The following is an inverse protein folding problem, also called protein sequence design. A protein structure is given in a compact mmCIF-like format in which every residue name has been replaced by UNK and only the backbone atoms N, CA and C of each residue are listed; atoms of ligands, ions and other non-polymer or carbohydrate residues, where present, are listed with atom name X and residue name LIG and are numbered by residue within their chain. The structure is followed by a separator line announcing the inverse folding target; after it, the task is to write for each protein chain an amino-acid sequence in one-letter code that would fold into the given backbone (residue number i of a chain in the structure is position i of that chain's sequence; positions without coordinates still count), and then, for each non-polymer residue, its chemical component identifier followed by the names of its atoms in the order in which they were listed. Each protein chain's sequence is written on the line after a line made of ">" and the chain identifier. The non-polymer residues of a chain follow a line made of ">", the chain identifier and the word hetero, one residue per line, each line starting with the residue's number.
data_IF_672400071121
#
_entry.id   IF_672400071121
#
_cell.length_a   1.000
_cell.length_b   1.000
_cell.length_c   1.000
_cell.angle_alpha   90.00
_cell.angle_beta   90.00
_cell.angle_gamma   90.00
#
_symmetry.space_group_name_H-M   'P 1'
#
loop_
_entity.id
_entity.type
_entity.pdbx_description
1 polymer ?
#
# COMPACT_ATOMS: atom_id res chain seq x y z
N UNK A 1 6.29 0.21 9.18
CA UNK A 1 5.53 -0.48 8.54
C UNK A 1 5.34 -1.73 9.22
N UNK A 2 3.65 -1.73 9.44
CA UNK A 2 3.58 -3.23 9.95
C UNK A 2 2.38 -3.59 8.91
N UNK A 3 2.63 -4.47 8.27
CA UNK A 3 1.86 -5.46 7.11
C UNK A 3 1.62 -6.71 7.55
N UNK A 4 0.67 -6.97 7.88
CA UNK A 4 0.02 -8.33 8.69
C UNK A 4 -0.65 -8.94 7.75
N UNK A 5 -0.79 -9.72 6.53
CA UNK A 5 -1.65 -10.91 6.44
C UNK A 5 -1.15 -12.12 6.86
N UNK A 6 -1.73 -12.82 7.69
CA UNK A 6 -1.68 -14.05 7.44
C UNK A 6 -1.45 -15.00 7.33
N UNK A 7 -1.91 -14.95 5.60
CA UNK A 7 -1.09 -15.42 4.54
C UNK A 7 -0.68 -15.01 3.52
N UNK A 8 0.06 -13.99 3.61
CA UNK A 8 0.85 -13.46 3.00
C UNK A 8 0.77 -12.30 2.12
N UNK A 9 2.02 -12.17 1.05
CA UNK A 9 1.55 -11.17 -0.11
C UNK A 9 0.90 -12.12 -1.13
N UNK A 10 0.17 -11.88 -1.66
CA UNK A 10 -0.63 -12.79 -2.91
C UNK A 10 -0.01 -12.61 -4.27
N UNK A 11 0.70 -13.17 -5.50
CA UNK A 11 1.14 -13.26 -6.54
C UNK A 11 0.59 -14.47 -7.37
N UNK A 12 0.44 -14.08 -8.38
CA UNK A 12 0.24 -15.58 -9.76
C UNK A 12 1.58 -15.09 -10.47
N UNK A 13 2.78 -14.34 -10.52
CA UNK A 13 4.16 -15.07 -11.08
C UNK A 13 4.53 -13.61 -11.36
N UNK A 14 5.29 -13.48 -12.75
CA UNK A 14 5.97 -12.27 -13.10
C UNK A 14 5.84 -12.05 -14.94
N UNK A 15 5.78 -11.23 -14.82
CA UNK A 15 6.02 -10.24 -16.45
C UNK A 15 6.59 -9.57 -17.08
N UNK A 16 7.14 -9.63 -18.73
CA UNK A 16 8.53 -8.39 -19.05
C UNK A 16 7.21 -7.30 -19.30
N UNK A 17 8.21 -6.16 -19.15
CA UNK A 17 7.44 -4.96 -19.62
C UNK A 17 8.57 -4.33 -20.32
N UNK A 18 8.32 -2.68 -20.21
CA UNK A 18 8.90 -1.89 -20.89
C UNK A 18 10.68 -1.69 -20.68
N UNK A 19 11.25 -1.81 -21.85
CA UNK A 19 12.65 -2.60 -22.14
C UNK A 19 13.09 -3.89 -21.69
N UNK A 20 12.68 -4.91 -21.26
CA UNK A 20 12.68 -5.99 -20.78
C UNK A 20 12.62 -5.81 -19.09
N UNK A 21 11.67 -5.23 -18.59
CA UNK A 21 12.17 -5.15 -17.65
C UNK A 21 11.19 -5.97 -16.83
N UNK A 22 11.41 -6.78 -15.31
CA UNK A 22 10.58 -7.91 -15.49
C UNK A 22 10.16 -7.09 -13.43
N UNK A 23 8.86 -7.96 -13.59
CA UNK A 23 7.96 -7.15 -12.79
C UNK A 23 6.70 -8.38 -11.99
N UNK A 24 7.05 -8.19 -10.94
CA UNK A 24 5.65 -9.38 -10.23
C UNK A 24 4.15 -8.44 -10.78
N UNK A 25 3.22 -10.03 -11.11
CA UNK A 25 2.29 -9.74 -11.57
C UNK A 25 0.69 -10.79 -10.82
N UNK A 26 -0.13 -10.06 -10.53
CA UNK A 26 -1.59 -10.53 -10.33
C UNK A 26 -2.52 -10.62 -10.84
N UNK A 27 -2.97 -12.12 -11.24
CA UNK A 27 -4.45 -12.26 -11.41
C UNK A 27 -4.72 -12.89 -10.41
N UNK A 28 -5.89 -12.58 -9.78
CA UNK A 28 -6.36 -12.92 -8.62
C UNK A 28 -6.83 -14.29 -8.62
N UNK A 29 -7.26 -14.99 -9.47
CA UNK A 29 -7.91 -16.08 -9.70
C UNK A 29 -7.11 -17.16 -9.74
N UNK A 30 -5.76 -17.10 -10.24
CA UNK A 30 -4.37 -18.00 -9.85
C UNK A 30 -3.36 -17.55 -9.11
N UNK A 31 -4.11 -16.42 -8.14
CA UNK A 31 -2.72 -16.22 -7.31
C UNK A 31 -2.21 -16.60 -5.88
N UNK A 32 -1.20 -16.66 -5.28
CA UNK A 32 -0.79 -17.43 -4.14
C UNK A 32 -0.10 -16.91 -3.40
N UNK A 33 -0.71 -16.84 -1.82
CA UNK A 33 0.01 -16.13 -0.64
C UNK A 33 1.39 -16.57 -0.09
N UNK A 34 2.16 -15.97 0.30
CA UNK A 34 3.82 -15.73 0.28
C UNK A 34 4.43 -15.80 1.42
N UNK A 35 4.48 -16.26 3.01
CA UNK A 35 4.98 -15.61 3.85
C UNK A 35 5.76 -16.42 4.64
N UNK A 36 6.63 -15.93 5.55
CA UNK A 36 7.44 -16.98 6.33
C UNK A 36 8.69 -17.88 5.71
N UNK A 37 8.39 -18.48 4.29
CA UNK A 37 8.85 -19.06 3.41
C UNK A 37 7.48 -20.33 3.39
N UNK A 38 6.54 -19.86 3.32
CA UNK A 38 5.42 -20.94 3.18
C UNK A 38 4.64 -20.69 2.30
N UNK A 39 4.00 -21.18 1.25
CA UNK A 39 2.91 -21.21 0.52
C UNK A 39 1.51 -21.00 0.86
N UNK A 40 0.73 -20.54 0.61
CA UNK A 40 -0.66 -20.47 1.14
C UNK A 40 -1.34 -20.04 -0.18
N UNK A 41 -2.24 -21.26 -0.62
CA UNK A 41 -3.13 -21.67 -2.21
C UNK A 41 -4.61 -22.26 -1.54
N UNK A 42 -5.21 -22.22 -2.07
CA UNK A 42 -7.03 -22.40 -2.22
C UNK A 42 -8.32 -21.40 -1.67
N UNK A 43 -8.92 -21.80 -1.23
CA UNK A 43 -10.30 -21.46 -1.06
C UNK A 43 -9.92 -21.71 0.87
N UNK A 44 -9.12 -22.07 1.49
CA UNK A 44 -9.35 -21.64 2.92
C UNK A 44 -7.98 -22.25 3.91
N UNK A 45 -7.25 -21.24 3.72
CA UNK A 45 -5.59 -21.08 3.80
C UNK A 45 -5.29 -21.48 5.53
N UNK A 46 -6.43 -21.53 6.20
CA UNK A 46 -6.13 -21.64 7.78
C UNK A 46 -7.34 -22.60 7.85
N UNK A 47 -7.70 -23.53 7.34
CA UNK A 47 -8.46 -24.73 6.92
C UNK A 47 -10.21 -24.33 7.10
N UNK A 48 -10.30 -22.76 7.89
CA UNK A 48 -11.93 -22.46 7.76
C UNK A 48 -11.83 -21.03 7.75
N UNK A 49 -13.49 -20.57 6.74
CA UNK A 49 -13.54 -19.13 6.77
C UNK A 49 -13.56 -18.55 8.01
N UNK A 50 -12.96 -16.89 8.01
CA UNK A 50 -12.74 -15.89 9.06
C UNK A 50 -14.10 -15.04 8.71
N UNK A 51 -14.79 -14.26 9.80
CA UNK A 51 -16.11 -13.22 9.47
C UNK A 51 -15.12 -11.97 9.82
N UNK A 52 -15.77 -11.07 9.70
CA UNK A 52 -15.24 -9.22 9.62
C UNK A 52 -14.95 -8.90 10.92
N UNK A 53 -16.31 -9.58 11.51
CA UNK A 53 -16.42 -9.31 12.92
C UNK A 53 -15.25 -9.95 13.98
N UNK A 54 -15.11 -11.19 13.41
CA UNK A 54 -13.51 -11.65 14.20
C UNK A 54 -12.39 -11.16 14.25
N UNK A 55 -12.65 -10.26 12.73
CA UNK A 55 -11.10 -9.49 12.47
C UNK A 55 -11.35 -8.45 12.92
N UNK A 56 -12.08 -7.52 13.05
CA UNK A 56 -12.33 -6.45 13.86
C UNK A 56 -12.46 -6.56 15.56
N UNK A 57 -12.62 -7.33 16.16
CA UNK A 57 -12.57 -7.95 17.60
C UNK A 57 -10.91 -8.31 18.03
N UNK A 58 -10.33 -9.16 16.91
CA UNK A 58 -8.76 -9.56 16.64
C UNK A 58 -7.98 -7.98 16.91
N UNK A 59 -8.24 -6.86 15.90
CA UNK A 59 -7.72 -5.69 15.86
C UNK A 59 -8.11 -4.76 17.25
N UNK A 60 -8.99 -4.66 17.38
CA UNK A 60 -9.59 -3.98 18.48
C UNK A 60 -9.15 -4.59 19.89
N UNK A 61 -8.49 -6.17 20.41
CA UNK A 61 -7.41 -6.05 21.10
C UNK A 61 -6.24 -5.87 21.21
N UNK A 62 -5.47 -6.31 19.55
CA UNK A 62 -4.36 -5.95 19.49
C UNK A 62 -4.06 -4.30 19.89
N UNK A 63 -4.82 -3.38 19.62
CA UNK A 63 -4.93 -1.80 19.68
C UNK A 63 -4.50 -1.27 21.24
N UNK A 64 -5.56 -2.20 21.70
CA UNK A 64 -5.86 -2.17 22.95
C UNK A 64 -4.07 -2.59 23.95
N UNK A 65 -3.56 -3.66 23.39
CA UNK A 65 -2.00 -4.04 23.89
C UNK A 65 -0.89 -3.15 23.26
N UNK A 66 -1.56 -2.75 22.57
CA UNK A 66 0.05 -2.07 21.42
C UNK A 66 -0.40 -0.28 21.72
N UNK A 67 -1.29 0.35 21.54
CA UNK A 67 -1.47 1.72 21.76
C UNK A 67 -0.54 2.22 23.22
N UNK A 68 -0.79 1.52 24.33
CA UNK A 68 -0.37 2.30 25.32
C UNK A 68 1.31 1.92 25.15
N UNK A 69 1.85 0.93 24.66
CA UNK A 69 3.32 0.87 24.48
C UNK A 69 4.14 1.57 23.55
N UNK A 70 3.01 2.22 22.11
CA UNK A 70 3.66 2.83 20.98
C UNK A 70 4.28 4.27 21.75
N UNK A 71 2.54 4.87 22.59
CA UNK A 71 2.27 6.05 23.02
C UNK A 71 3.85 6.03 24.17
N UNK A 72 3.90 5.12 24.78
CA UNK A 72 4.92 5.62 25.73
C UNK A 72 6.43 5.38 25.20
N UNK A 73 6.85 4.81 24.48
CA UNK A 73 8.17 4.26 23.59
C UNK A 73 7.70 5.50 22.45
N UNK A 74 7.31 6.66 22.29
CA UNK A 74 7.03 7.68 21.14
C UNK A 74 7.29 6.94 19.53
N UNK A 75 7.05 5.28 19.63
CA UNK A 75 6.84 5.06 18.30
C UNK A 75 5.80 5.21 17.92
N UNK A 76 5.99 5.57 16.12
CA UNK A 76 5.26 5.62 15.25
C UNK A 76 4.79 3.81 14.37
N UNK A 77 3.49 3.73 14.68
CA UNK A 77 2.93 2.53 14.11
C UNK A 77 2.38 3.06 12.46
N UNK A 78 2.80 2.69 11.11
CA UNK A 78 2.19 2.72 10.33
C UNK A 78 1.35 1.57 9.71
N UNK A 79 0.48 1.45 9.26
CA UNK A 79 -0.74 0.57 9.05
C UNK A 79 -0.46 0.44 7.08
N UNK A 80 -0.21 -0.75 6.61
CA UNK A 80 0.51 -1.07 5.86
C UNK A 80 -1.20 -1.75 5.17
N UNK A 81 -1.64 -1.01 3.56
CA UNK A 81 -2.90 -1.92 3.88
C UNK A 81 -2.69 -3.54 3.02
N UNK A 82 -4.02 -3.84 3.05
CA UNK A 82 -3.59 -5.84 2.48
C UNK A 82 -3.17 -5.82 1.26
N UNK A 83 -2.48 -6.53 0.47
CA UNK A 83 -1.85 -6.69 -0.81
C UNK A 83 -1.86 -7.88 -1.48
N UNK A 84 -3.02 -8.37 -2.53
CA UNK A 84 -3.37 -6.85 -3.09
C UNK A 84 -4.97 -7.05 -2.31
N UNK A 85 -5.73 -5.55 -2.33
CA UNK A 85 -6.69 -4.68 -1.41
C UNK A 85 -8.34 -5.60 -1.48
N UNK A 86 -8.73 -5.51 -0.97
CA UNK A 86 -10.79 -5.46 -1.29
C UNK A 86 -11.01 -6.96 -1.64
N UNK A 87 -10.65 -7.77 -1.97
CA UNK A 87 -11.29 -9.21 -2.11
C UNK A 87 -11.24 -10.14 -1.41
N UNK A 88 -11.78 -10.53 -0.58
CA UNK A 88 -11.77 -11.78 0.32
C UNK A 88 -10.33 -12.92 -0.12
N UNK A 89 -9.25 -13.38 0.32
CA UNK A 89 -8.00 -14.57 0.46
C UNK A 89 -8.29 -15.28 1.21
N UNK A 90 -8.27 -16.79 0.68
CA UNK A 90 -7.67 -17.92 1.51
C UNK A 90 -8.75 -18.13 2.85
N UNK A 91 -9.75 -18.07 2.47
CA UNK A 91 -11.13 -17.75 3.82
C UNK A 91 -11.26 -16.68 4.87
N UNK A 92 -9.98 -15.66 4.29
CA UNK A 92 -9.99 -14.16 5.25
C UNK A 92 -10.11 -12.95 4.31
N UNK A 93 -11.72 -11.84 4.64
CA UNK A 93 -12.08 -11.26 4.41
C UNK A 93 -11.13 -9.93 4.81
N UNK A 94 -11.29 -8.71 4.09
CA UNK A 94 -10.06 -7.71 3.33
C UNK A 94 -10.84 -6.60 3.88
N UNK A 95 -11.49 -6.36 5.28
CA UNK A 95 -12.68 -5.43 5.60
C UNK A 95 -11.94 -4.44 6.15
N UNK A 96 -10.78 -4.22 7.02
CA UNK A 96 -9.59 -3.52 7.80
C UNK A 96 -8.91 -2.63 6.61
N UNK A 97 -8.28 -3.34 6.00
CA UNK A 97 -6.68 -2.77 5.33
C UNK A 97 -6.96 -2.71 3.82
N UNK A 98 -8.10 -3.48 3.46
CA UNK A 98 -8.43 -3.47 2.18
C UNK A 98 -9.76 -2.25 1.27
N UNK A 99 -9.67 -0.62 1.72
CA UNK A 99 -10.64 -0.28 1.04
C UNK A 99 -10.77 0.89 2.08
N UNK A 100 -11.16 1.96 2.04
CA UNK A 100 -11.25 3.19 2.75
C UNK A 100 -11.69 3.49 3.41
N UNK A 101 -13.14 2.64 3.95
CA UNK A 101 -14.13 3.16 4.99
C UNK A 101 -13.34 1.69 6.58
N UNK A 102 -13.29 0.81 5.69
CA UNK A 102 -12.36 -0.07 6.94
C UNK A 102 -10.98 0.84 7.16
N UNK A 103 -10.38 1.40 6.48
CA UNK A 103 -9.04 2.57 7.21
C UNK A 103 -9.53 3.30 8.16
N UNK A 104 -10.27 4.01 8.28
CA UNK A 104 -11.28 5.02 8.62
C UNK A 104 -11.77 4.40 10.20
N UNK A 105 -12.28 3.33 9.70
CA UNK A 105 -12.68 2.78 11.06
C UNK A 105 -11.83 2.10 11.98
N UNK A 106 -10.64 1.66 11.24
CA UNK A 106 -9.16 1.25 12.32
C UNK A 106 -8.88 2.38 12.55
N UNK A 107 -8.45 3.00 12.37
CA UNK A 107 -7.98 4.50 12.74
C UNK A 107 -8.33 5.31 14.06
N UNK A 108 -9.96 4.73 13.97
CA UNK A 108 -10.89 5.31 15.25
C UNK A 108 -11.02 4.10 15.98
N UNK A 109 -10.95 3.16 15.84
CA UNK A 109 -10.69 2.03 16.88
C UNK A 109 -8.89 1.78 17.43
N UNK A 110 -8.08 2.38 16.91
CA UNK A 110 -6.65 2.62 17.64
C UNK A 110 -6.76 4.07 18.40
N UNK A 111 -7.58 5.23 18.12
CA UNK A 111 -7.73 6.72 18.34
C UNK A 111 -6.10 7.11 18.97
N UNK A 112 -4.95 6.63 18.94
CA UNK A 112 -3.57 7.41 18.95
C UNK A 112 -2.83 8.27 17.94
N UNK A 113 -2.35 8.99 18.73
CA UNK A 113 -1.76 9.88 17.71
C UNK A 113 -0.26 8.72 17.49
N UNK A 114 0.11 7.61 17.88
CA UNK A 114 1.03 7.02 17.44
C UNK A 114 0.84 5.47 16.15
N UNK A 115 -0.62 5.87 16.37
CA UNK A 115 -1.18 4.78 14.86
C UNK A 115 -1.66 5.85 14.21
N UNK A 116 -0.75 4.96 12.89
CA UNK A 116 -1.43 5.84 11.67
C UNK A 116 -1.10 4.76 10.41
N UNK A 117 -1.58 5.24 9.35
CA UNK A 117 -0.98 4.74 8.13
C UNK A 117 0.14 4.67 7.22
N UNK A 118 0.46 3.74 6.60
CA UNK A 118 1.48 3.27 5.83
C UNK A 118 1.05 3.07 4.35
N UNK A 119 0.74 4.42 3.82
CA UNK A 119 0.18 4.41 2.55
C UNK A 119 0.41 3.65 1.63
N UNK A 120 0.53 2.92 1.20
CA UNK A 120 0.81 2.28 -0.34
C UNK A 120 -0.17 2.61 -1.39
N UNK A 121 0.38 3.15 -2.30
CA UNK A 121 -0.06 3.98 -3.88
C UNK A 121 -0.23 2.70 -4.24
N UNK A 122 0.62 1.77 -4.37
CA UNK A 122 0.19 0.62 -5.17
C UNK A 122 -1.17 -0.14 -4.85
N UNK A 123 -0.76 -0.34 -3.34
CA UNK A 123 -2.19 -1.26 -3.57
C UNK A 123 -3.44 -0.46 -3.32
N UNK A 124 -3.26 0.92 -3.13
CA UNK A 124 -4.21 1.59 -3.53
C UNK A 124 -4.58 1.63 -4.97
N UNK A 125 -3.95 1.51 -5.78
CA UNK A 125 -4.04 1.66 -7.39
C UNK A 125 -4.83 -0.23 -7.78
N UNK A 126 -4.19 -1.13 -7.21
CA UNK A 126 -4.32 -2.24 -7.26
C UNK A 126 -6.34 -2.22 -7.13
N UNK A 127 -6.23 -1.92 -5.99
CA UNK A 127 -7.44 -1.96 -5.32
C UNK A 127 -8.78 -0.74 -6.46
N UNK A 128 -8.38 -0.08 -6.97
CA UNK A 128 -8.74 1.07 -7.98
C UNK A 128 -9.66 1.93 -7.09
N UNK A 129 -10.30 3.57 -7.37
CA UNK A 129 -11.39 4.01 -7.08
C UNK A 129 -12.80 3.36 -6.84
N UNK A 130 -12.84 2.18 -7.01
CA UNK A 130 -14.16 1.70 -7.12
C UNK A 130 -14.01 0.54 -6.35
N UNK A 131 -12.62 0.02 -6.05
CA UNK A 131 -12.90 -0.99 -5.09
C UNK A 131 -11.97 -0.54 -3.84
N UNK A 132 -11.17 0.66 -3.40
CA UNK A 132 -10.75 1.53 -2.34
C UNK A 132 -11.94 2.51 -2.20
N UNK A 133 -12.60 2.89 -2.33
CA UNK A 133 -13.32 4.28 -2.60
C UNK A 133 -13.25 5.47 -2.55
N UNK A 134 -11.91 5.86 -2.78
CA UNK A 134 -11.46 6.81 -3.50
C UNK A 134 -10.16 6.63 -3.45
N UNK A 135 -9.36 8.07 -4.50
CA UNK A 135 -8.41 7.62 -4.69
C UNK A 135 -6.89 8.13 -4.18
N UNK A 136 -5.58 7.68 -4.23
CA UNK A 136 -4.91 7.76 -3.09
C UNK A 136 -4.22 9.15 -2.66
N UNK A 137 -4.60 9.95 -3.62
CA UNK A 137 -4.16 11.48 -3.77
C UNK A 137 -5.40 11.66 -2.27
N UNK A 138 -6.86 11.68 -2.54
CA UNK A 138 -7.83 12.07 -1.49
C UNK A 138 -7.30 11.21 -0.33
N UNK A 139 -7.11 9.51 -0.12
CA UNK A 139 -6.67 9.29 0.93
C UNK A 139 -5.22 9.78 1.73
N UNK A 140 -4.59 10.49 1.04
CA UNK A 140 -3.43 11.40 1.72
C UNK A 140 -3.76 12.50 2.29
N UNK A 141 -5.32 13.27 1.62
CA UNK A 141 -4.96 14.43 2.61
C UNK A 141 -6.55 14.18 3.36
N UNK A 142 -6.43 13.05 3.18
CA UNK A 142 -7.51 12.67 4.76
C UNK A 142 -6.73 12.54 5.70
N UNK A 143 -5.88 11.77 5.26
CA UNK A 143 -5.36 10.87 6.56
C UNK A 143 -4.10 12.01 7.13
N UNK A 144 -3.32 13.01 6.02
CA UNK A 144 -2.72 13.78 6.75
C UNK A 144 -3.36 15.11 7.50
N UNK A 145 -4.67 15.10 7.03
CA UNK A 145 -5.56 16.11 8.00
C UNK A 145 -5.66 15.86 9.28
N UNK A 146 -6.09 14.95 9.77
CA UNK A 146 -6.11 13.58 10.50
C UNK A 146 -4.69 13.67 11.80
N UNK A 147 -3.27 13.82 11.23
CA UNK A 147 -2.06 13.70 11.24
C UNK A 147 -1.94 12.44 11.51
N UNK A 148 -2.51 11.37 10.63
CA UNK A 148 -2.45 10.03 10.68
C UNK A 148 -1.83 9.50 9.88
N UNK A 149 -1.06 10.18 8.27
CA UNK A 149 -0.27 9.76 6.95
C UNK A 149 1.12 10.09 7.81
N UNK A 150 2.11 8.82 8.23
CA UNK A 150 3.15 8.54 8.50
C UNK A 150 4.26 8.01 7.53
N UNK A 151 4.16 7.29 6.60
CA UNK A 151 4.90 6.48 5.47
C UNK A 151 4.34 6.63 3.91
N UNK A 152 4.64 6.71 3.10
CA UNK A 152 4.32 6.59 2.00
C UNK A 152 4.95 5.59 0.86
N UNK A 153 4.21 4.87 0.56
CA UNK A 153 5.33 3.40 -0.83
C UNK A 153 4.26 3.73 -2.11
N UNK A 154 5.48 3.99 -3.02
CA UNK A 154 5.32 5.14 -3.72
C UNK A 154 5.65 4.43 -5.12
N UNK A 155 4.77 3.37 -5.57
CA UNK A 155 4.90 2.20 -6.85
C UNK A 155 3.59 2.70 -7.69
N UNK A 156 3.57 2.00 -8.64
CA UNK A 156 2.77 1.89 -9.56
C UNK A 156 2.07 0.72 -10.46
N UNK A 157 0.74 0.35 -11.15
CA UNK A 157 0.30 -0.45 -11.57
C UNK A 157 -0.10 -0.42 -13.14
N UNK A 158 -0.47 -1.61 -13.87
CA UNK A 158 -0.72 -1.33 -15.33
C UNK A 158 -1.99 -1.22 -15.38
N UNK A 159 -3.14 -1.32 -14.33
CA UNK A 159 -4.40 -1.43 -14.37
C UNK A 159 -5.17 -1.50 -13.06
N UNK A 160 -6.19 -1.17 -12.35
CA UNK A 160 -6.92 -1.99 -10.96
C UNK A 160 -7.62 -3.85 -11.52
N UNK A 161 -7.71 -4.23 -10.33
CA UNK A 161 -8.21 -5.51 -10.23
C UNK A 161 -10.14 -5.34 -10.41
N UNK A 162 -10.99 -6.20 -11.04
CA UNK A 162 -10.24 -7.42 -10.98
C UNK A 162 -9.21 -8.15 -12.03
N UNK A 163 -8.97 -7.23 -13.45
CA UNK A 163 -8.37 -7.51 -14.02
C UNK A 163 -6.75 -8.03 -13.78
N UNK A 164 -6.24 -8.64 -13.88
CA UNK A 164 -4.61 -9.27 -13.85
C UNK A 164 -4.02 -7.79 -14.10
N UNK A 165 -3.17 -7.66 -13.42
CA UNK A 165 -2.27 -6.68 -13.78
C UNK A 165 -1.01 -6.88 -13.16
N UNK A 166 -0.08 -6.06 -13.49
CA UNK A 166 1.42 -5.96 -13.43
C UNK A 166 1.72 -4.62 -12.61
N UNK A 167 3.12 -4.65 -11.88
CA UNK A 167 3.89 -4.10 -11.27
C UNK A 167 4.39 -2.74 -12.54
N UNK A 168 4.58 -1.89 -12.22
CA UNK A 168 5.61 -1.02 -13.46
C UNK A 168 6.30 0.02 -12.68
N UNK A 169 7.25 0.16 -13.59
CA UNK A 169 8.05 1.60 -13.17
C UNK A 169 7.27 2.65 -12.81
N UNK A 170 7.39 3.85 -12.07
CA UNK A 170 6.70 4.44 -11.28
C UNK A 170 6.14 5.23 -12.59
N UNK A 171 6.46 5.70 -13.58
CA UNK A 171 6.09 6.58 -14.81
C UNK A 171 5.63 5.97 -15.86
N UNK A 172 5.13 4.50 -15.96
CA UNK A 172 4.72 3.49 -16.74
C UNK A 172 3.56 2.46 -16.43
N UNK A 173 3.27 3.22 -15.43
CA UNK A 173 1.68 2.55 -14.93
C UNK A 173 0.28 3.77 -14.90
N UNK A 174 -0.78 3.20 -14.63
CA UNK A 174 -1.91 3.85 -15.28
C UNK A 174 -2.03 5.14 -14.32
N UNK A 175 -1.85 5.17 -13.05
CA UNK A 175 -1.49 6.62 -12.74
C UNK A 175 -0.89 7.18 -12.93
N UNK A 176 -1.34 8.46 -12.68
CA UNK A 176 -0.16 9.84 -13.02
C UNK A 176 0.47 10.30 -11.71
N UNK A 177 1.93 9.44 -11.22
CA UNK A 177 2.18 9.76 -10.04
C UNK A 177 2.57 11.11 -9.76
N UNK A 178 2.75 12.33 -10.42
CA UNK A 178 2.63 13.77 -10.37
C UNK A 178 1.53 14.21 -9.56
N UNK A 179 0.33 13.60 -9.89
CA UNK A 179 -1.05 13.91 -8.95
C UNK A 179 -1.34 13.46 -7.19
N UNK A 180 0.08 12.09 -7.12
CA UNK A 180 0.35 11.84 -5.78
C UNK A 180 0.97 12.82 -4.75
N UNK A 181 2.20 12.98 -5.96
CA UNK A 181 3.44 13.53 -5.66
C UNK A 181 2.74 14.75 -4.79
N UNK A 182 1.93 15.81 -5.57
CA UNK A 182 1.23 16.86 -5.76
C UNK A 182 0.46 17.03 -4.18
N UNK A 183 -0.73 15.90 -4.12
CA UNK A 183 -1.47 15.99 -2.75
C UNK A 183 -0.51 15.59 -1.71
N UNK A 184 1.16 14.71 -1.71
CA UNK A 184 1.76 14.82 -0.66
C UNK A 184 2.41 16.38 -0.66
N UNK A 185 2.76 17.11 -1.51
CA UNK A 185 3.25 18.70 -1.21
C UNK A 185 2.12 19.15 -0.75
N UNK A 186 0.55 19.79 -1.00
CA UNK A 186 -0.26 20.15 -0.55
C UNK A 186 -0.42 19.98 0.88
N UNK A 187 -0.64 18.80 1.53
CA UNK A 187 -0.78 18.45 2.75
C UNK A 187 0.69 18.62 3.80
N UNK A 188 1.75 19.16 3.14
CA UNK A 188 2.92 19.40 3.62
C UNK A 188 3.58 18.00 4.55
N UNK A 189 3.79 16.63 3.55
CA UNK A 189 4.20 15.63 4.17
C UNK A 189 5.29 15.49 4.37
N UNK A 190 5.73 15.51 5.52
CA UNK A 190 7.27 15.34 5.85
C UNK A 190 8.05 14.27 6.46
N UNK A 191 6.86 12.56 6.04
CA UNK A 191 7.38 11.76 6.93
C UNK A 191 8.17 10.81 5.35
N UNK A 192 8.55 9.64 5.29
CA UNK A 192 8.74 8.98 4.76
C UNK A 192 8.37 8.59 2.98
N UNK A 193 8.96 8.53 2.16
CA UNK A 193 8.43 8.37 1.00
C UNK A 193 9.32 7.70 0.45
N UNK A 194 8.88 6.13 0.02
CA UNK A 194 9.82 4.85 -0.37
C UNK A 194 9.18 4.20 -1.92
N UNK A 195 10.21 3.80 -2.85
CA UNK A 195 9.54 3.28 -3.87
C UNK A 195 8.90 2.03 -3.98
N UNK A 196 8.99 1.54 -2.87
CA UNK A 196 8.81 -0.24 -2.45
C UNK A 196 8.72 -0.91 -3.46
N UNK A 197 8.02 -1.58 -3.84
CA UNK A 197 8.19 -2.76 -5.23
C UNK A 197 8.93 -2.10 -6.59
N UNK A 198 10.28 -2.75 -7.07
CA UNK A 198 11.18 -1.98 -8.50
C UNK A 198 11.52 -3.10 -9.29
N UNK A 199 10.97 -3.30 -10.61
CA UNK A 199 11.01 -4.06 -11.00
C UNK A 199 12.42 -4.44 -11.79
N UNK A 200 12.83 -5.21 -11.79
CA UNK A 200 14.14 -5.78 -12.04
C UNK A 200 14.60 -5.34 -13.62
N UNK A 201 15.38 -5.09 -13.58
CA UNK A 201 15.99 -3.83 -15.04
C UNK A 201 17.19 -4.63 -15.48
N UNK A 202 17.40 -4.60 -16.40
CA UNK A 202 19.25 -4.86 -16.84
C UNK A 202 20.38 -3.61 -16.41
N UNK A 203 21.28 -4.51 -15.78
CA UNK A 203 22.37 -4.08 -14.68
C UNK A 203 21.90 -4.76 -13.72
N UNK A 204 20.66 -4.84 -12.98
CA UNK A 204 20.37 -5.00 -12.21
C UNK A 204 19.75 -4.52 -10.88
N UNK A 205 19.51 -4.68 -9.52
CA UNK A 205 18.46 -3.64 -8.49
C UNK A 205 18.85 -2.52 -8.32
N UNK A 206 20.20 -2.18 -8.86
CA UNK A 206 20.53 -0.82 -8.02
C UNK A 206 20.31 0.43 -9.21
N UNK A 207 20.02 -0.29 -10.46
CA UNK A 207 19.53 0.42 -11.50
C UNK A 207 18.09 0.68 -11.43
N UNK A 208 17.20 -0.09 -11.09
CA UNK A 208 15.62 0.58 -10.62
C UNK A 208 15.68 1.15 -10.00
N UNK A 209 16.59 0.74 -8.52
CA UNK A 209 16.63 1.70 -7.03
C UNK A 209 16.82 3.12 -7.86
N UNK A 210 17.72 3.54 -8.48
CA UNK A 210 18.68 4.97 -9.02
C UNK A 210 17.49 5.62 -10.13
N UNK A 211 16.60 4.56 -10.60
CA UNK A 211 15.73 5.38 -11.64
C UNK A 211 14.43 5.72 -11.23
N UNK A 212 14.07 4.72 -9.45
CA UNK A 212 12.99 5.33 -9.25
C UNK A 212 13.00 6.64 -7.95
N UNK A 213 14.47 6.60 -7.49
CA UNK A 213 14.28 7.82 -6.94
C UNK A 213 14.84 8.55 -7.45
N UNK A 214 15.36 8.95 -8.63
CA UNK A 214 15.72 9.89 -9.46
C UNK A 214 13.86 10.73 -10.07
N UNK A 215 13.41 9.83 -10.67
CA UNK A 215 12.03 9.76 -10.96
C UNK A 215 11.19 10.49 -9.68
N UNK A 216 11.03 10.17 -8.85
CA UNK A 216 10.74 10.82 -7.51
C UNK A 216 11.20 12.05 -6.87
N UNK A 217 13.01 12.77 -6.83
CA UNK A 217 12.90 13.38 -6.80
C UNK A 217 12.69 14.65 -8.00
N UNK A 218 12.60 13.87 -9.20
CA UNK A 218 11.89 15.13 -10.18
C UNK A 218 10.66 15.39 -10.30
N UNK A 219 9.98 14.15 -9.52
CA UNK A 219 8.27 14.46 -9.09
C UNK A 219 8.29 15.57 -8.20
N UNK A 220 8.98 15.72 -7.01
CA UNK A 220 8.97 16.47 -5.85
C UNK A 220 9.69 17.76 -6.80
N UNK A 221 11.07 18.14 -7.45
CA UNK A 221 10.79 19.28 -8.03
C UNK A 221 9.99 19.74 -8.97
N UNK A 222 8.91 19.16 -9.80
CA UNK A 222 8.43 19.63 -10.84
C UNK A 222 7.18 20.72 -9.48
N UNK A 223 6.35 19.89 -8.58
CA UNK A 223 5.62 20.13 -7.97
C UNK A 223 5.97 21.62 -7.23
N UNK A 224 7.05 21.35 -6.48
CA UNK A 224 7.56 22.81 -5.94
C UNK A 224 7.47 23.63 -6.96
N UNK A 225 8.47 23.36 -8.25
CA UNK A 225 8.09 24.43 -9.53
C UNK A 225 6.63 25.08 -9.41
N UNK A 226 5.93 24.30 -9.88
CA UNK A 226 4.71 24.55 -10.14
C UNK A 226 4.05 25.59 -8.89
N UNK A 227 4.69 25.21 -7.57
CA UNK A 227 3.55 25.94 -6.36
C UNK A 227 4.68 26.81 -5.65
N UNK A 228 5.69 27.55 -6.46
CA UNK A 228 6.42 28.66 -6.12
C UNK A 228 7.72 28.40 -5.58
N UNK A 229 8.20 27.35 -5.43
CA UNK A 229 9.40 26.86 -4.78
C UNK A 229 9.28 25.52 -4.05
N UNK A 230 10.17 25.20 -2.97
CA UNK A 230 10.20 24.45 -2.00
C UNK A 230 9.50 25.23 -0.69
N UNK A 231 9.16 24.37 -0.01
CA UNK A 231 8.28 24.82 0.75
C UNK A 231 8.52 23.92 2.07
#
# INVERSE_FOLDING_TARGET
>A
TYAHMGNGIWSSGRAEGRGGMDARMLDIKDAVGHWGGEIFSGELTHGRKYSEEELWDNYTYLMEQIVPVAEEEGVYIGIHPDDPPVYPLGGIPRCMFGNFDGYKKAMAIADSPNIGVCLCVGCWLEGGVQGMGNSPADAIRHFAAQNQLFKVHFRNVSNPMPEPWVETLIDNGYQDMYEVMKALREVKFDGCIIPDHIPNMLGGPRVGTAYSIAYMRALVQAVNNECGGPA
#
